data_IF_124478994695
#
_entry.id   IF_124478994695
#
_cell.length_a   1.000
_cell.length_b   1.000
_cell.length_c   1.000
_cell.angle_alpha   90.00
_cell.angle_beta   90.00
_cell.angle_gamma   90.00
#
_symmetry.space_group_name_H-M   'P 1'
#
loop_
_entity.id
_entity.type
_entity.pdbx_description
1 polymer ?
#
# COMPACT_ATOMS: atom_id res chain seq x y z
N UNK A 1 -10.72 -0.13 7.03
CA UNK A 1 -9.15 -0.45 6.03
C UNK A 1 -8.90 0.32 5.17
N UNK A 2 -8.24 1.01 4.88
CA UNK A 2 -8.43 2.29 4.01
C UNK A 2 -6.93 1.94 2.63
N UNK A 3 -5.70 1.35 2.91
CA UNK A 3 -4.99 0.91 2.25
C UNK A 3 -4.59 -1.00 2.30
N UNK A 4 -4.87 -1.64 0.87
CA UNK A 4 -4.78 -3.34 0.49
C UNK A 4 -3.14 -2.81 -0.06
N UNK A 5 -2.63 -4.11 0.32
CA UNK A 5 -1.90 -4.40 -0.40
C UNK A 5 -2.14 -5.86 -1.31
N UNK A 6 -2.13 -5.79 -2.97
CA UNK A 6 -2.03 -7.21 -3.88
C UNK A 6 -0.91 -7.60 -4.62
N UNK A 7 -0.34 -8.32 -4.16
CA UNK A 7 1.50 -8.59 -4.66
C UNK A 7 1.25 -9.84 -5.76
N UNK A 8 1.28 -9.37 -6.81
CA UNK A 8 1.63 -10.09 -8.15
C UNK A 8 3.00 -10.58 -8.50
N UNK A 9 3.34 -11.55 -8.28
CA UNK A 9 4.68 -12.16 -8.15
C UNK A 9 5.49 -11.42 -7.59
N UNK A 10 6.63 -10.05 -8.30
CA UNK A 10 7.37 -9.28 -8.11
C UNK A 10 6.53 -7.93 -7.79
N UNK A 11 5.72 -7.52 -8.16
CA UNK A 11 4.94 -6.61 -8.74
C UNK A 11 3.79 -6.53 -7.02
N UNK A 12 3.83 -5.44 -6.14
CA UNK A 12 2.96 -5.19 -5.29
C UNK A 12 2.01 -4.33 -5.58
N UNK A 13 1.07 -4.02 -5.50
CA UNK A 13 -0.08 -3.04 -6.11
C UNK A 13 -0.84 -2.50 -4.29
N UNK A 14 -0.25 -1.54 -4.14
CA UNK A 14 -0.63 -1.04 -3.03
C UNK A 14 -1.79 0.09 -3.08
N UNK A 15 -3.03 -0.35 -2.88
CA UNK A 15 -4.36 0.09 -3.06
C UNK A 15 -5.00 1.15 -1.84
N UNK A 16 -4.51 2.28 -2.37
CA UNK A 16 -5.59 3.13 -1.46
C UNK A 16 -7.14 3.28 -2.04
N UNK A 17 -7.98 3.06 -1.24
CA UNK A 17 -9.50 2.65 -1.29
C UNK A 17 -10.00 3.47 -0.23
N UNK A 18 -10.47 4.95 0.05
CA UNK A 18 -11.16 5.64 0.63
C UNK A 18 -12.43 6.20 -0.08
N UNK A 19 -12.86 5.45 -1.08
CA UNK A 19 -13.86 6.18 -1.82
C UNK A 19 -14.70 7.23 -1.33
N UNK A 20 -15.27 7.36 -0.25
CA UNK A 20 -16.12 7.78 0.59
C UNK A 20 -15.53 9.05 0.80
N UNK A 21 -14.40 9.43 0.44
CA UNK A 21 -13.50 10.27 0.79
C UNK A 21 -12.63 11.17 -0.39
N UNK A 22 -13.10 10.11 -1.29
CA UNK A 22 -12.27 10.59 -2.72
C UNK A 22 -10.86 10.07 -2.50
N UNK A 23 -10.48 9.23 -1.64
CA UNK A 23 -9.34 8.69 -1.22
C UNK A 23 -8.54 9.96 -0.77
N UNK A 24 -9.34 11.24 0.36
CA UNK A 24 -8.42 11.75 1.01
C UNK A 24 -7.81 11.40 2.06
N UNK A 25 -6.00 11.63 2.11
CA UNK A 25 -5.03 11.06 2.97
C UNK A 25 -5.55 11.32 4.39
N UNK A 26 -5.81 10.31 5.28
CA UNK A 26 -5.20 10.96 6.56
C UNK A 26 -4.29 10.53 7.67
N UNK A 27 -4.05 10.47 9.18
CA UNK A 27 -3.33 9.68 9.65
C UNK A 27 -2.80 8.83 9.40
N UNK A 28 -3.84 7.63 9.60
CA UNK A 28 -4.22 6.62 9.52
C UNK A 28 -4.04 5.78 8.16
N UNK A 29 -4.21 6.28 6.97
CA UNK A 29 -3.77 6.21 5.74
C UNK A 29 -2.44 6.05 5.66
N UNK A 30 -2.15 7.56 6.35
CA UNK A 30 -0.42 8.06 6.57
C UNK A 30 0.63 6.23 6.66
N UNK A 31 -0.22 5.92 8.31
CA UNK A 31 0.46 5.08 8.91
C UNK A 31 0.28 3.94 7.78
N UNK A 32 -0.92 3.03 7.59
CA UNK A 32 -0.55 2.20 6.92
C UNK A 32 0.02 1.90 5.23
N UNK A 33 -0.05 3.29 4.89
CA UNK A 33 1.24 3.39 3.48
C UNK A 33 1.90 2.94 3.85
N UNK A 34 3.03 3.74 4.71
CA UNK A 34 3.95 3.60 5.42
C UNK A 34 4.38 2.06 5.80
N UNK A 35 3.70 1.22 6.49
CA UNK A 35 3.85 -0.04 6.94
C UNK A 35 3.93 -1.18 5.65
N UNK A 36 3.05 -0.35 4.62
CA UNK A 36 2.75 -1.11 3.25
C UNK A 36 4.44 -1.26 3.00
N UNK A 37 4.95 0.07 2.65
CA UNK A 37 6.01 -0.11 1.96
C UNK A 37 7.67 -0.36 2.83
N UNK A 38 7.04 -0.43 3.96
CA UNK A 38 8.37 -0.91 4.66
C UNK A 38 8.03 -2.64 4.87
N UNK A 39 7.04 -3.42 4.60
CA UNK A 39 6.21 -4.62 4.00
C UNK A 39 7.40 -4.85 2.67
N UNK A 40 7.23 -4.06 1.72
CA UNK A 40 7.80 -4.09 0.68
C UNK A 40 9.47 -4.31 0.46
N UNK A 41 9.96 -3.20 1.34
CA UNK A 41 11.54 -3.12 1.43
C UNK A 41 12.16 -4.74 2.18
N UNK A 42 11.03 -5.07 2.77
CA UNK A 42 11.83 -6.07 3.51
C UNK A 42 11.88 -7.64 2.70
N UNK A 43 10.58 -7.44 1.55
CA UNK A 43 10.24 -8.64 0.52
C UNK A 43 11.25 -9.12 0.03
N UNK A 44 11.95 -10.39 0.39
CA UNK A 44 13.45 -10.74 -0.90
C UNK A 44 12.58 -11.22 -1.91
N UNK A 45 11.74 -10.69 -2.93
CA UNK A 45 11.15 -11.08 -4.05
C UNK A 45 10.03 -10.15 -4.34
N UNK A 46 10.10 -9.17 -3.48
CA UNK A 46 9.67 -7.61 -4.34
C UNK A 46 10.00 -6.98 -4.67
N UNK A 47 10.04 -6.67 -6.29
CA UNK A 47 10.82 -5.32 -7.36
C UNK A 47 10.23 -4.30 -7.41
N UNK A 48 8.75 -4.43 -7.32
CA UNK A 48 8.60 -2.89 -7.94
C UNK A 48 7.30 -2.88 -7.04
N UNK A 49 6.80 -1.46 -6.70
CA UNK A 49 5.83 -1.65 -5.39
C UNK A 49 4.98 -0.33 -6.56
N UNK A 50 3.27 -0.55 -6.68
CA UNK A 50 2.42 0.61 -7.75
C UNK A 50 2.00 1.28 -6.76
N UNK A 51 1.87 2.61 -6.43
CA UNK A 51 0.51 2.91 -5.37
C UNK A 51 -0.72 3.64 -6.30
#
# INVERSE_FOLDING_TARGET
>A
MTVRIEKSRNVWNVIHSRTETRNAMNPESADALQEAFLEFEKGEGAAVAVY
#
